data_IF_320470224195
#
_entry.id   IF_320470224195
#
_cell.length_a   1.000
_cell.length_b   1.000
_cell.length_c   1.000
_cell.angle_alpha   90.00
_cell.angle_beta   90.00
_cell.angle_gamma   90.00
#
_symmetry.space_group_name_H-M   'P 1'
#
loop_
_entity.id
_entity.type
_entity.pdbx_description
1 polymer ?
#
# COMPACT_ATOMS: atom_id res chain seq x y z
N UNK A 1 38.39 10.14 1.56
CA UNK A 1 37.28 10.09 0.52
C UNK A 1 36.25 11.49 0.96
N UNK A 2 36.26 12.04 -0.13
CA UNK A 2 34.93 13.02 0.47
C UNK A 2 33.80 12.42 -0.13
N UNK A 3 32.67 13.31 0.16
CA UNK A 3 31.24 12.29 -0.10
C UNK A 3 31.06 13.14 -0.88
N UNK A 4 30.66 12.78 -2.34
CA UNK A 4 30.40 13.95 -3.58
C UNK A 4 28.28 14.01 -3.39
N UNK A 5 27.96 13.09 -3.10
CA UNK A 5 26.30 12.98 -3.37
C UNK A 5 26.28 11.64 -2.65
N UNK A 6 24.97 11.85 -2.09
CA UNK A 6 23.93 10.61 -1.50
C UNK A 6 22.32 9.88 -2.76
N UNK A 7 22.70 8.99 -3.29
CA UNK A 7 21.66 8.82 -4.02
C UNK A 7 20.38 7.27 -3.10
N UNK A 8 19.55 7.53 -3.59
CA UNK A 8 18.50 6.76 -3.16
C UNK A 8 18.20 5.37 -3.65
N UNK A 9 18.87 4.10 -3.25
CA UNK A 9 18.70 2.80 -3.84
C UNK A 9 17.91 2.01 -3.18
N UNK A 10 16.90 1.77 -4.08
CA UNK A 10 15.73 0.77 -3.48
C UNK A 10 16.08 -0.65 -2.99
N UNK A 11 17.52 -1.11 -3.90
CA UNK A 11 17.30 -2.67 -3.61
C UNK A 11 19.11 -2.39 -3.45
N UNK A 12 19.66 -3.28 -2.00
CA UNK A 12 20.89 -3.40 -1.42
C UNK A 12 21.29 -1.35 -1.37
N UNK A 13 22.32 -1.27 -0.38
CA UNK A 13 23.29 -0.44 0.03
C UNK A 13 24.44 -0.10 -1.09
N UNK A 14 24.69 0.62 -2.32
CA UNK A 14 26.35 0.16 -2.57
C UNK A 14 26.70 1.95 -2.49
N UNK A 15 27.79 1.83 -2.65
CA UNK A 15 28.96 3.07 -2.88
C UNK A 15 29.32 3.16 -4.18
N UNK A 16 29.24 4.19 -4.63
CA UNK A 16 29.99 4.60 -6.17
C UNK A 16 30.98 4.90 -6.01
N UNK A 17 32.30 4.54 -6.27
CA UNK A 17 33.70 5.21 -6.11
C UNK A 17 34.04 4.95 -7.37
N UNK A 18 35.02 6.07 -8.00
CA UNK A 18 35.86 6.13 -9.12
C UNK A 18 37.27 5.01 -8.83
N UNK A 19 37.72 4.38 -10.19
CA UNK A 19 38.70 3.41 -10.32
C UNK A 19 39.97 4.09 -9.33
N UNK A 20 40.28 5.29 -9.66
CA UNK A 20 41.46 6.29 -9.14
C UNK A 20 41.51 6.59 -7.27
N UNK A 21 39.83 6.78 -7.25
CA UNK A 21 40.12 6.83 -5.73
C UNK A 21 40.19 5.79 -5.04
N UNK A 22 39.34 4.38 -5.41
CA UNK A 22 38.96 3.38 -5.18
C UNK A 22 40.98 2.80 -4.78
N UNK A 23 42.13 3.17 -5.74
CA UNK A 23 43.39 2.73 -5.66
C UNK A 23 44.12 3.80 -4.55
N UNK A 24 43.50 4.85 -4.40
CA UNK A 24 44.65 5.91 -4.10
C UNK A 24 43.34 5.63 -1.98
N UNK A 25 42.65 4.98 -1.87
CA UNK A 25 42.11 4.66 -0.30
C UNK A 25 42.44 3.57 -0.05
N UNK A 26 42.49 2.63 -1.04
CA UNK A 26 42.90 0.80 -0.55
C UNK A 26 44.10 0.39 -0.72
N UNK A 27 44.63 0.87 -1.83
CA UNK A 27 45.81 0.70 -2.48
C UNK A 27 45.88 -0.60 -3.15
N UNK A 28 44.95 -1.27 -3.35
CA UNK A 28 44.38 -2.33 -4.11
C UNK A 28 44.24 -1.68 -5.58
N UNK A 29 43.55 -2.69 -7.07
CA UNK A 29 43.31 -2.23 -7.81
C UNK A 29 41.72 -3.37 -7.64
N UNK A 30 40.29 -2.59 -7.98
CA UNK A 30 39.04 -3.15 -7.96
C UNK A 30 38.74 -4.68 -8.42
N UNK A 31 38.71 -5.40 -8.27
CA UNK A 31 38.28 -6.54 -8.87
C UNK A 31 36.97 -6.82 -9.56
N UNK A 32 36.66 -6.87 -10.91
CA UNK A 32 35.32 -6.73 -11.82
C UNK A 32 34.85 -7.98 -11.60
N UNK A 33 33.90 -8.03 -10.60
CA UNK A 33 33.03 -9.29 -10.40
C UNK A 33 31.65 -8.99 -11.23
N UNK A 34 31.05 -8.02 -11.61
CA UNK A 34 29.91 -7.61 -12.56
C UNK A 34 29.95 -6.93 -13.44
N UNK A 35 29.68 -7.35 -14.91
CA UNK A 35 29.26 -6.57 -15.85
C UNK A 35 28.06 -6.46 -16.30
N UNK A 36 27.87 -5.05 -16.21
CA UNK A 36 26.19 -4.37 -16.56
C UNK A 36 26.53 -4.08 -18.05
N UNK A 37 25.40 -4.72 -19.17
CA UNK A 37 25.76 -4.88 -20.54
C UNK A 37 24.34 -4.44 -20.93
N UNK A 38 24.42 -3.56 -22.08
CA UNK A 38 23.20 -2.91 -22.54
C UNK A 38 22.87 -3.91 -23.67
N UNK A 39 22.07 -4.28 -23.87
CA UNK A 39 21.46 -5.02 -25.29
C UNK A 39 21.58 -4.33 -26.31
N UNK A 40 21.70 -4.40 -27.59
CA UNK A 40 21.16 -3.98 -29.09
C UNK A 40 19.93 -4.37 -29.65
N UNK A 41 19.21 -3.62 -30.02
CA UNK A 41 17.94 -3.49 -30.40
C UNK A 41 17.49 -4.79 -30.72
N UNK A 42 16.77 -4.95 -30.56
CA UNK A 42 16.19 -6.27 -30.63
C UNK A 42 16.48 -8.03 -30.40
N UNK A 43 17.47 -8.12 -29.73
CA UNK A 43 17.76 -9.00 -28.32
C UNK A 43 17.16 -9.26 -27.48
N UNK A 44 17.03 -10.76 -27.07
CA UNK A 44 16.14 -10.76 -26.16
C UNK A 44 16.77 -11.24 -25.21
N UNK A 45 16.43 -10.83 -23.90
CA UNK A 45 17.58 -10.35 -22.72
C UNK A 45 17.83 -12.20 -22.41
N UNK A 46 16.60 -12.81 -22.48
CA UNK A 46 16.60 -14.39 -21.32
C UNK A 46 17.41 -15.40 -22.61
N UNK A 47 17.37 -15.14 -23.74
CA UNK A 47 18.60 -16.01 -24.89
C UNK A 47 19.94 -15.72 -24.75
N UNK A 48 20.14 -14.07 -24.43
CA UNK A 48 21.35 -13.81 -24.23
C UNK A 48 22.01 -14.79 -22.86
N UNK A 49 21.04 -14.50 -21.89
CA UNK A 49 21.53 -14.88 -20.21
C UNK A 49 22.02 -16.26 -20.25
N UNK A 50 21.21 -17.10 -21.48
CA UNK A 50 21.12 -18.63 -21.19
C UNK A 50 22.66 -18.85 -22.12
N UNK A 51 22.93 -18.08 -22.86
CA UNK A 51 24.39 -17.85 -23.98
C UNK A 51 25.58 -17.55 -22.91
N UNK A 52 25.37 -16.49 -22.19
CA UNK A 52 26.24 -16.15 -21.37
C UNK A 52 26.42 -17.26 -20.23
N UNK A 53 25.30 -17.72 -19.57
CA UNK A 53 25.57 -19.00 -18.74
C UNK A 53 26.61 -20.17 -19.42
N UNK A 54 26.51 -20.32 -20.73
CA UNK A 54 27.58 -21.89 -21.39
C UNK A 54 28.91 -20.94 -20.95
N UNK A 55 28.97 -19.69 -21.18
CA UNK A 55 30.86 -19.40 -21.33
C UNK A 55 31.56 -20.04 -19.93
N UNK A 56 32.79 -20.19 -19.92
CA UNK A 56 33.32 -20.36 -19.18
C UNK A 56 33.68 -19.43 -18.58
N UNK A 57 33.49 -18.98 -16.98
CA UNK A 57 33.64 -17.92 -16.28
C UNK A 57 32.97 -16.88 -16.01
N UNK A 58 31.54 -17.59 -16.20
CA UNK A 58 30.14 -16.62 -15.85
C UNK A 58 29.45 -17.52 -14.53
N UNK A 59 29.19 -17.48 -13.81
CA UNK A 59 28.59 -17.74 -12.94
C UNK A 59 27.04 -17.55 -12.76
N UNK A 60 26.72 -16.48 -13.12
CA UNK A 60 25.34 -16.32 -13.16
C UNK A 60 25.09 -14.89 -14.32
N UNK A 61 24.05 -15.27 -15.26
CA UNK A 61 23.49 -14.04 -15.69
C UNK A 61 22.07 -13.78 -15.62
N UNK A 62 21.35 -12.36 -15.80
CA UNK A 62 20.23 -12.28 -15.53
C UNK A 62 19.59 -11.31 -16.21
N UNK A 63 18.70 -11.33 -16.88
CA UNK A 63 18.43 -10.10 -17.58
C UNK A 63 17.27 -8.70 -16.81
N UNK A 64 17.31 -7.71 -16.87
CA UNK A 64 16.90 -6.82 -16.00
C UNK A 64 15.13 -6.87 -16.37
N UNK A 65 14.93 -7.42 -17.42
CA UNK A 65 13.37 -7.73 -17.64
C UNK A 65 12.88 -8.80 -16.47
N UNK A 66 13.52 -9.89 -16.80
CA UNK A 66 13.37 -11.28 -16.09
C UNK A 66 13.63 -10.88 -14.63
N UNK A 67 14.44 -10.25 -13.87
CA UNK A 67 14.18 -9.22 -12.76
C UNK A 67 12.99 -8.83 -12.56
N UNK A 68 12.63 -7.59 -13.34
CA UNK A 68 11.07 -7.03 -13.13
C UNK A 68 10.03 -7.96 -12.78
N UNK A 69 9.75 -8.78 -13.86
CA UNK A 69 8.65 -9.46 -14.06
C UNK A 69 8.61 -10.93 -12.90
N UNK A 70 9.95 -11.13 -12.05
CA UNK A 70 9.84 -11.90 -10.69
C UNK A 70 9.22 -11.28 -9.97
N UNK A 71 9.98 -9.88 -9.70
CA UNK A 71 9.77 -8.94 -8.32
C UNK A 71 7.72 -8.46 -8.74
N UNK A 72 7.49 -8.12 -10.08
CA UNK A 72 5.70 -7.90 -10.47
C UNK A 72 5.33 -9.36 -9.53
N UNK A 73 5.63 -10.20 -10.25
CA UNK A 73 4.89 -11.63 -9.76
C UNK A 73 4.68 -11.67 -8.18
N UNK A 74 5.67 -11.71 -7.23
CA UNK A 74 6.01 -11.59 -6.17
C UNK A 74 4.80 -10.43 -5.60
N UNK A 75 5.06 -9.12 -6.29
CA UNK A 75 4.20 -7.93 -5.75
C UNK A 75 2.53 -8.57 -5.94
N UNK A 76 1.84 -8.85 -6.78
CA UNK A 76 1.03 -9.38 -7.56
C UNK A 76 -0.01 -10.16 -6.32
N UNK A 77 1.19 -11.28 -5.75
CA UNK A 77 0.99 -12.19 -4.86
C UNK A 77 0.10 -11.51 -3.39
N UNK A 78 1.11 -10.31 -3.08
CA UNK A 78 0.78 -9.03 -2.19
C UNK A 78 -0.46 -9.00 -2.36
N UNK A 79 -0.85 -8.47 -3.33
CA UNK A 79 -2.66 -7.73 -4.16
C UNK A 79 -3.55 -8.90 -3.25
N UNK A 80 -3.21 -9.96 -3.47
CA UNK A 80 -4.11 -10.94 -3.09
C UNK A 80 -4.66 -11.27 -1.61
N UNK A 81 -3.60 -11.01 -1.19
CA UNK A 81 -3.91 -10.48 0.59
C UNK A 81 -4.62 -9.17 1.28
N UNK A 82 -4.28 -8.23 0.04
CA UNK A 82 -4.63 -7.05 0.46
C UNK A 82 -5.80 -6.99 0.45
N UNK A 83 -7.00 -7.66 -0.92
CA UNK A 83 -7.68 -7.88 -1.26
C UNK A 83 -8.10 -8.53 0.09
N UNK A 84 -8.07 -9.34 0.46
CA UNK A 84 -8.92 -10.86 1.71
C UNK A 84 -8.82 -9.48 2.94
N UNK A 85 -7.78 -8.65 3.27
CA UNK A 85 -7.84 -7.47 4.32
C UNK A 85 -9.04 -6.93 4.32
N UNK A 86 -8.74 -6.18 3.24
CA UNK A 86 -10.42 -4.99 2.72
C UNK A 86 -11.60 -5.60 2.80
N UNK A 87 -11.56 -6.81 2.52
CA UNK A 87 -12.70 -7.68 2.34
C UNK A 87 -13.43 -8.14 4.29
N UNK A 88 -12.38 -8.14 4.72
CA UNK A 88 -12.36 -8.50 5.75
C UNK A 88 -12.91 -7.28 6.96
N UNK A 89 -12.27 -6.26 6.46
CA UNK A 89 -12.26 -4.98 7.44
C UNK A 89 -13.73 -4.58 6.70
N UNK A 90 -14.12 -4.53 5.44
CA UNK A 90 -14.91 -4.09 5.50
C UNK A 90 -16.58 -5.11 5.98
N UNK A 91 -16.14 -6.27 6.36
CA UNK A 91 -17.45 -7.08 6.42
C UNK A 91 -17.27 -6.83 8.00
N UNK A 92 -16.62 -6.50 8.80
CA UNK A 92 -16.34 -5.90 10.38
C UNK A 92 -17.17 -4.67 10.28
N UNK A 93 -16.59 -3.74 9.77
CA UNK A 93 -17.42 -2.24 9.13
C UNK A 93 -18.89 -2.10 9.13
N UNK A 94 -19.31 -3.45 8.11
CA UNK A 94 -20.73 -3.56 8.27
C UNK A 94 -21.82 -4.11 9.60
N UNK A 95 -20.66 -4.75 10.04
CA UNK A 95 -21.35 -5.92 11.45
C UNK A 95 -21.38 -4.72 12.14
N UNK A 96 -20.58 -3.96 12.62
CA UNK A 96 -20.27 -2.60 13.23
C UNK A 96 -20.90 -1.32 13.67
N UNK A 97 -21.56 -1.32 12.29
CA UNK A 97 -22.28 -0.23 11.84
C UNK A 97 -23.43 -0.51 11.85
N UNK A 98 -23.88 -1.80 11.93
CA UNK A 98 -25.38 -2.60 11.45
C UNK A 98 -26.00 -2.60 13.14
N UNK A 99 -25.13 -3.01 14.28
CA UNK A 99 -25.19 -2.91 15.52
C UNK A 99 -25.26 -1.37 15.86
N UNK A 100 -24.86 -0.45 15.96
CA UNK A 100 -24.12 1.13 16.20
C UNK A 100 -25.99 1.17 16.13
N UNK A 101 -25.82 1.22 14.55
CA UNK A 101 -27.44 1.92 14.21
C UNK A 101 -28.98 1.03 14.99
N UNK A 102 -28.86 0.03 15.01
CA UNK A 102 -29.89 -1.12 15.26
C UNK A 102 -30.17 -0.51 17.52
N UNK A 103 -28.44 -0.05 18.20
CA UNK A 103 -28.87 0.24 19.41
C UNK A 103 -29.05 1.52 19.48
N UNK A 104 -28.92 2.47 18.79
CA UNK A 104 -29.35 3.65 18.52
C UNK A 104 -30.67 4.18 18.34
N UNK A 105 -31.35 3.29 17.10
CA UNK A 105 -32.72 3.12 17.40
C UNK A 105 -33.34 2.34 18.34
N UNK A 106 -33.20 1.89 18.81
CA UNK A 106 -33.57 0.96 20.15
C UNK A 106 -33.79 2.12 21.47
N UNK A 107 -32.68 2.32 21.47
CA UNK A 107 -32.82 3.40 22.74
C UNK A 107 -33.42 4.60 22.25
N UNK A 108 -33.90 5.73 21.38
CA UNK A 108 -34.70 6.33 20.78
C UNK A 108 -36.05 6.45 20.64
N UNK A 109 -36.24 5.06 20.78
CA UNK A 109 -38.12 4.27 19.94
C UNK A 109 -39.04 5.72 20.63
N UNK A 110 -38.89 5.59 21.52
CA UNK A 110 -40.04 7.03 22.53
C UNK A 110 -39.62 8.12 21.59
N UNK A 111 -38.84 8.71 21.36
CA UNK A 111 -38.31 9.98 21.01
C UNK A 111 -38.88 9.71 19.22
N UNK A 112 -38.62 8.40 18.85
CA UNK A 112 -39.25 8.62 17.40
C UNK A 112 -40.63 8.71 17.66
N UNK A 113 -41.14 7.63 18.45
CA UNK A 113 -42.49 8.05 18.56
C UNK A 113 -43.24 9.29 18.68
N UNK A 114 -42.84 9.69 19.47
CA UNK A 114 -43.09 11.27 19.74
C UNK A 114 -43.00 12.02 18.58
N UNK A 115 -41.76 12.05 17.81
CA UNK A 115 -41.77 12.89 16.59
C UNK A 115 -42.99 12.13 15.56
N UNK A 116 -43.09 10.64 15.04
CA UNK A 116 -44.39 10.28 14.56
C UNK A 116 -45.42 10.76 15.23
N UNK A 117 -46.00 11.36 16.26
CA UNK A 117 -47.15 11.59 16.68
C UNK A 117 -47.42 12.70 16.23
N UNK A 118 -46.12 13.75 16.13
CA UNK A 118 -46.28 14.91 15.99
C UNK A 118 -45.97 15.39 14.40
N UNK A 119 -46.66 13.99 13.48
CA UNK A 119 -46.66 14.23 12.52
C UNK A 119 -46.37 14.30 11.15
N UNK A 120 -44.97 13.94 11.83
CA UNK A 120 -43.47 13.63 10.43
C UNK A 120 -43.83 12.43 10.02
N UNK A 121 -43.64 12.41 8.65
CA UNK A 121 -43.94 11.58 7.67
C UNK A 121 -42.62 10.33 8.05
N UNK A 122 -42.38 9.04 7.68
CA UNK A 122 -41.56 8.23 7.71
C UNK A 122 -39.89 8.47 7.37
N UNK A 123 -40.22 8.69 5.72
CA UNK A 123 -38.92 9.34 5.51
C UNK A 123 -38.25 10.91 6.22
N UNK A 124 -38.85 11.68 7.09
CA UNK A 124 -38.14 12.70 7.49
C UNK A 124 -37.48 12.02 8.92
N UNK A 125 -37.97 10.88 9.82
CA UNK A 125 -37.54 10.37 10.79
C UNK A 125 -36.43 9.75 10.15
N UNK A 126 -36.57 8.90 9.12
CA UNK A 126 -35.22 8.17 8.36
C UNK A 126 -34.20 8.98 8.31
N UNK A 127 -34.37 9.97 7.57
CA UNK A 127 -33.12 11.33 7.48
C UNK A 127 -32.47 11.93 8.48
N UNK A 128 -33.38 12.01 9.48
CA UNK A 128 -32.55 12.52 11.14
C UNK A 128 -32.33 10.80 11.50
N UNK A 129 -32.27 10.06 11.57
CA UNK A 129 -31.33 8.79 12.03
C UNK A 129 -30.18 8.71 11.12
N UNK A 130 -30.28 8.81 10.04
CA UNK A 130 -29.19 8.65 8.91
C UNK A 130 -28.40 9.79 8.54
N UNK A 131 -28.50 11.18 9.45
CA UNK A 131 -27.65 12.15 9.12
C UNK A 131 -26.94 11.83 9.96
N UNK A 132 -27.22 11.60 11.80
CA UNK A 132 -26.80 11.42 13.00
C UNK A 132 -25.41 10.21 12.38
N UNK A 133 -26.17 9.09 11.80
CA UNK A 133 -25.10 8.12 11.83
C UNK A 133 -23.94 8.22 10.60
N UNK A 134 -24.57 9.18 9.56
CA UNK A 134 -23.27 9.86 8.48
C UNK A 134 -22.31 10.70 8.74
N UNK A 135 -23.04 11.65 10.09
CA UNK A 135 -21.69 12.55 10.33
C UNK A 135 -20.56 11.30 11.23
N UNK A 136 -21.68 10.49 12.21
CA UNK A 136 -20.39 10.23 13.32
C UNK A 136 -20.02 8.92 12.36
N UNK A 137 -20.13 7.99 11.01
CA UNK A 137 -19.10 7.92 9.73
C UNK A 137 -18.47 8.17 9.55
N UNK A 138 -18.31 9.78 9.00
CA UNK A 138 -17.35 10.40 8.68
C UNK A 138 -16.48 10.89 9.64
N UNK A 139 -16.68 11.12 10.56
CA UNK A 139 -15.71 11.50 11.70
C UNK A 139 -14.81 10.31 11.65
N UNK A 140 -15.68 8.86 11.95
CA UNK A 140 -14.44 7.83 12.18
C UNK A 140 -13.65 7.24 11.22
N UNK A 141 -14.27 7.51 10.06
CA UNK A 141 -13.31 7.43 8.95
C UNK A 141 -11.99 8.72 9.10
N UNK A 142 -12.42 9.41 9.30
CA UNK A 142 -11.02 10.36 8.92
C UNK A 142 -10.24 10.13 10.38
N UNK A 143 -10.34 10.11 11.33
CA UNK A 143 -9.90 9.53 12.39
C UNK A 143 -9.16 8.26 12.14
N UNK A 144 -10.01 7.39 11.73
CA UNK A 144 -9.54 6.23 11.00
C UNK A 144 -8.00 6.37 10.23
N UNK A 145 -8.23 7.27 8.65
CA UNK A 145 -7.44 7.30 7.89
C UNK A 145 -6.08 7.85 8.57
N UNK A 146 -5.65 8.76 9.73
CA UNK A 146 -5.08 9.65 10.62
C UNK A 146 -4.04 8.16 11.50
N UNK A 147 -4.95 7.20 11.74
CA UNK A 147 -5.30 6.25 12.51
C UNK A 147 -3.83 5.18 11.56
N UNK A 148 -4.40 5.00 10.18
CA UNK A 148 -4.01 4.27 9.30
C UNK A 148 -2.42 4.80 8.52
N UNK A 149 -2.60 6.18 8.63
CA UNK A 149 -1.30 6.27 7.98
C UNK A 149 -0.08 6.22 8.96
N UNK A 150 0.09 6.89 10.64
CA UNK A 150 0.65 6.29 11.91
C UNK A 150 1.12 4.91 11.54
N UNK A 151 -0.43 3.69 11.40
CA UNK A 151 0.43 2.20 11.21
C UNK A 151 0.91 2.07 9.82
N UNK A 152 0.59 2.65 8.99
CA UNK A 152 1.47 2.40 7.93
C UNK A 152 3.03 2.47 7.95
N UNK A 153 3.27 3.91 8.49
CA UNK A 153 4.40 4.84 8.78
C UNK A 153 5.23 3.71 9.69
N UNK A 154 4.51 3.08 10.46
CA UNK A 154 5.40 1.79 11.38
C UNK A 154 5.43 1.03 10.90
N UNK A 155 4.72 0.29 10.39
CA UNK A 155 4.88 -1.10 9.91
C UNK A 155 5.90 -0.97 8.98
N UNK A 156 6.22 0.41 7.90
CA UNK A 156 6.97 -0.24 6.83
C UNK A 156 8.27 0.12 7.50
N UNK A 157 8.98 1.09 8.41
CA UNK A 157 9.91 1.28 9.18
C UNK A 157 10.52 0.02 10.10
N UNK A 158 9.18 -0.95 10.30
CA UNK A 158 9.34 -2.39 11.09
C UNK A 158 9.88 -3.47 9.85
N UNK A 159 9.23 -3.41 9.11
CA UNK A 159 9.49 -4.41 7.94
C UNK A 159 10.27 -4.37 6.99
N UNK A 160 11.42 -3.01 7.06
CA UNK A 160 11.89 -2.63 6.29
C UNK A 160 13.45 -3.48 6.82
N UNK A 161 13.94 -4.38 5.73
CA UNK A 161 15.66 -5.39 5.68
C UNK A 161 16.06 -4.17 5.74
N UNK A 162 17.43 -4.96 5.53
CA UNK A 162 18.45 -3.94 5.22
C UNK A 162 18.94 -3.93 3.67
N UNK A 163 18.51 -5.35 2.93
CA UNK A 163 18.23 -5.20 1.60
C UNK A 163 17.59 -4.63 0.75
N UNK A 164 16.28 -4.24 1.24
CA UNK A 164 15.51 -4.02 -0.27
C UNK A 164 14.64 -2.54 0.86
N UNK A 165 14.34 -1.34 0.19
CA UNK A 165 13.74 0.23 0.65
C UNK A 165 12.57 -0.40 0.73
N UNK A 166 11.07 0.14 1.12
CA UNK A 166 9.93 -0.22 0.89
C UNK A 166 9.16 1.55 0.45
N UNK A 167 8.78 1.68 -0.42
CA UNK A 167 8.41 3.21 -0.69
C UNK A 167 7.18 4.01 0.29
N UNK A 168 8.22 5.16 1.30
CA UNK A 168 7.32 5.24 2.33
C UNK A 168 6.43 6.54 1.73
N UNK A 169 5.82 6.79 0.71
CA UNK A 169 4.97 7.35 0.51
C UNK A 169 3.78 7.33 -0.05
N UNK A 170 2.46 7.57 0.62
CA UNK A 170 1.58 7.01 0.65
C UNK A 170 1.05 8.04 -0.55
N UNK A 171 0.25 8.12 -1.77
CA UNK A 171 0.14 8.78 -2.84
C UNK A 171 -1.03 9.11 -2.03
N UNK A 172 -1.39 10.51 -2.51
CA UNK A 172 -2.60 11.42 -2.18
C UNK A 172 -4.17 10.57 -2.73
N UNK A 173 -4.29 9.93 -3.63
CA UNK A 173 -5.56 9.24 -4.67
C UNK A 173 -5.79 8.25 -3.56
N UNK A 174 -4.97 7.47 -2.57
CA UNK A 174 -5.13 6.07 -2.01
C UNK A 174 -5.93 6.75 -0.54
N UNK A 175 -5.49 8.09 0.02
CA UNK A 175 -6.47 8.73 0.98
C UNK A 175 -7.69 8.93 0.45
N UNK A 176 -8.50 9.43 -0.97
CA UNK A 176 -9.58 9.18 -1.37
C UNK A 176 -9.75 8.60 -1.49
N UNK A 177 -9.22 7.05 -2.48
CA UNK A 177 -9.90 5.80 -2.49
C UNK A 177 -10.48 5.38 -1.11
N UNK A 178 -9.77 5.40 0.09
CA UNK A 178 -10.40 4.83 1.72
C UNK A 178 -11.22 5.18 1.81
N UNK A 179 -11.47 6.85 1.87
CA UNK A 179 -12.55 7.42 2.05
C UNK A 179 -13.85 7.45 1.82
N UNK A 180 -13.32 7.08 0.20
CA UNK A 180 -14.75 6.33 -0.83
C UNK A 180 -15.37 5.26 -0.41
N UNK A 181 -14.21 4.18 0.26
CA UNK A 181 -14.67 2.98 0.21
C UNK A 181 -15.36 3.06 1.61
N UNK A 182 -15.19 3.80 2.73
CA UNK A 182 -15.83 3.88 4.23
C UNK A 182 -16.92 4.90 3.67
N UNK A 183 -17.18 5.77 2.54
CA UNK A 183 -18.97 6.17 2.37
C UNK A 183 -19.45 5.15 2.01
N UNK A 184 -19.41 4.46 0.74
CA UNK A 184 -19.74 3.37 0.08
C UNK A 184 -20.09 2.45 0.93
N UNK A 185 -19.22 1.78 1.97
CA UNK A 185 -19.94 0.81 3.24
C UNK A 185 -20.85 1.41 3.82
N UNK A 186 -20.52 2.79 4.90
CA UNK A 186 -22.16 3.86 5.48
C UNK A 186 -23.39 3.71 4.78
N UNK A 187 -23.02 3.80 3.41
CA UNK A 187 -24.20 4.26 2.78
C UNK A 187 -24.74 2.61 2.57
N UNK A 188 -24.42 1.42 1.97
CA UNK A 188 -24.46 0.35 2.09
C UNK A 188 -25.46 -0.21 3.33
N UNK A 189 -25.18 -0.21 4.28
CA UNK A 189 -25.28 -0.83 5.55
C UNK A 189 -26.86 0.51 5.85
N UNK A 190 -26.67 1.66 5.76
CA UNK A 190 -27.98 2.13 5.38
C UNK A 190 -28.99 2.23 4.76
N UNK A 191 -28.72 1.81 3.22
CA UNK A 191 -29.49 0.83 2.53
C UNK A 191 -30.51 -0.53 3.01
N UNK A 192 -29.48 -1.50 3.61
CA UNK A 192 -30.31 -2.49 4.38
C UNK A 192 -30.93 -2.26 5.64
N UNK A 193 -31.14 -1.22 6.04
CA UNK A 193 -31.45 -0.78 7.54
C UNK A 193 -33.06 0.00 7.04
#
# INVERSE_FOLDING_TARGET
VRVAGITENYLASYAYISQETYRTAFGDEPEMKMLLCRLAEGAQGDDMTTELMECSGVVYASSSQTLRENFSDSIKSIDGVVLVLILAAGLLCIVVLYNLTNVNICERRKELATIRVLGFHEGEVERYIFRETNTLSFIGAVMGLFIGIWLHSYVVRTVEVDMVMFGRNIYPRSYAFALLISVVFTILVNCIM
#
